data_IF_974976201548
#
_entry.id   IF_974976201548
#
_cell.length_a   1.000
_cell.length_b   1.000
_cell.length_c   1.000
_cell.angle_alpha   90.00
_cell.angle_beta   90.00
_cell.angle_gamma   90.00
#
_symmetry.space_group_name_H-M   'P 1'
#
loop_
_entity.id
_entity.type
_entity.pdbx_description
1 polymer ?
#
# COMPACT_ATOMS: atom_id res chain seq x y z
N UNK A 1 -37.10 -35.45 15.82
CA UNK A 1 -36.69 -36.01 14.79
C UNK A 1 -34.73 -35.67 14.75
N UNK A 2 -33.51 -36.73 15.20
CA UNK A 2 -32.29 -36.31 15.54
C UNK A 2 -32.18 -35.89 14.25
N UNK A 3 -31.85 -34.62 13.63
CA UNK A 3 -30.81 -34.39 12.06
C UNK A 3 -29.40 -34.77 12.65
N UNK A 4 -29.24 -35.53 11.96
CA UNK A 4 -27.69 -36.17 12.16
C UNK A 4 -26.57 -35.00 11.42
N UNK A 5 -25.92 -34.02 12.22
CA UNK A 5 -25.19 -33.05 11.17
C UNK A 5 -24.25 -33.61 10.00
N UNK A 6 -24.44 -33.36 9.08
CA UNK A 6 -23.72 -33.90 7.63
C UNK A 6 -21.85 -33.89 8.29
N UNK A 7 -21.24 -35.37 7.81
CA UNK A 7 -19.75 -35.39 8.46
C UNK A 7 -19.04 -34.69 7.95
N UNK A 8 -18.33 -33.55 8.41
CA UNK A 8 -17.37 -32.74 7.71
C UNK A 8 -16.10 -33.43 6.86
N UNK A 9 -16.64 -33.70 5.59
CA UNK A 9 -15.30 -34.22 4.88
C UNK A 9 -14.03 -33.86 5.20
N UNK A 10 -13.68 -32.44 5.33
CA UNK A 10 -12.12 -31.78 5.95
C UNK A 10 -11.74 -32.41 6.92
N UNK A 11 -12.74 -32.73 7.73
CA UNK A 11 -12.11 -33.08 9.33
C UNK A 11 -11.81 -34.56 9.04
N UNK A 12 -12.40 -35.63 8.80
CA UNK A 12 -13.24 -37.07 8.58
C UNK A 12 -11.46 -37.97 7.95
N UNK A 13 -11.00 -37.35 7.18
CA UNK A 13 -9.08 -38.32 6.92
C UNK A 13 -8.31 -37.66 7.32
N UNK A 14 -7.33 -38.29 7.92
CA UNK A 14 -6.26 -37.77 7.87
C UNK A 14 -4.98 -37.35 6.73
N UNK A 15 -4.27 -36.08 6.58
CA UNK A 15 -3.51 -35.49 5.95
C UNK A 15 -2.34 -36.42 5.38
N UNK A 16 -2.52 -36.96 3.86
CA UNK A 16 -1.62 -38.34 3.39
C UNK A 16 0.05 -37.84 3.57
N UNK A 17 0.13 -36.32 4.10
CA UNK A 17 1.46 -36.00 3.95
C UNK A 17 1.17 -34.83 4.84
N UNK A 18 1.66 -34.73 6.74
CA UNK A 18 1.84 -33.98 7.09
C UNK A 18 2.33 -32.45 7.47
N UNK A 19 1.91 -31.67 6.97
CA UNK A 19 2.79 -29.94 6.76
C UNK A 19 1.96 -29.12 7.31
N UNK A 20 2.90 -28.27 8.01
CA UNK A 20 2.19 -26.55 8.18
C UNK A 20 2.49 -25.82 7.06
N UNK A 21 1.35 -25.37 6.94
CA UNK A 21 2.06 -24.65 5.74
C UNK A 21 2.53 -22.85 6.29
N UNK A 22 3.33 -21.96 5.61
CA UNK A 22 3.69 -20.74 6.48
C UNK A 22 2.52 -19.60 6.31
N UNK A 23 2.09 -19.32 4.94
CA UNK A 23 0.82 -18.62 4.55
C UNK A 23 -0.43 -19.34 3.61
N UNK A 24 -1.33 -19.52 4.33
CA UNK A 24 -2.44 -19.67 2.89
C UNK A 24 -3.75 -18.80 2.90
N UNK A 25 -4.53 -18.56 2.08
CA UNK A 25 -5.46 -17.62 2.05
C UNK A 25 -6.09 -17.26 1.01
N UNK A 26 -6.49 -16.19 0.58
CA UNK A 26 -7.16 -15.40 -0.76
C UNK A 26 -6.51 -14.15 -0.87
N UNK A 27 -6.45 -13.33 -2.16
CA UNK A 27 -6.02 -12.39 -2.70
C UNK A 27 -6.73 -11.87 -3.81
N UNK A 28 -6.54 -10.57 -3.93
CA UNK A 28 -7.12 -9.47 -5.18
C UNK A 28 -8.50 -9.69 -4.50
N UNK A 29 -9.19 -9.84 -3.24
CA UNK A 29 -10.85 -9.52 -3.18
C UNK A 29 -11.04 -8.21 -3.19
N UNK A 30 -11.93 -7.59 -3.75
CA UNK A 30 -12.64 -6.34 -3.81
C UNK A 30 -13.19 -6.27 -2.50
N UNK A 31 -12.29 -4.89 -2.10
CA UNK A 31 -13.40 -4.30 -0.70
C UNK A 31 -13.33 -2.63 -0.63
N UNK A 32 -14.72 -2.60 -0.04
CA UNK A 32 -14.15 -0.92 0.36
C UNK A 32 -13.76 -0.30 1.53
N UNK A 33 -13.01 0.56 1.43
CA UNK A 33 -12.35 0.95 2.44
C UNK A 33 -12.34 2.47 3.34
N UNK A 34 -13.24 2.55 4.55
CA UNK A 34 -12.77 4.08 4.84
C UNK A 34 -11.29 4.46 5.50
N UNK A 35 -10.88 5.45 4.38
CA UNK A 35 -9.93 5.64 4.97
C UNK A 35 -9.98 7.36 6.01
N UNK A 36 -9.17 7.10 7.48
CA UNK A 36 -9.40 8.66 7.73
C UNK A 36 -8.96 9.38 7.28
N UNK A 37 -9.61 10.79 7.56
CA UNK A 37 -8.83 12.16 7.54
C UNK A 37 -8.18 12.72 8.26
N UNK A 38 -7.22 13.47 8.36
CA UNK A 38 -7.15 14.58 9.61
C UNK A 38 -7.67 15.75 8.92
N UNK A 39 -8.99 16.06 9.40
CA UNK A 39 -9.70 17.66 9.94
C UNK A 39 -10.81 17.75 9.18
N UNK A 40 -11.01 16.42 8.34
CA UNK A 40 -11.96 16.06 7.16
C UNK A 40 -13.08 14.99 7.54
N UNK A 41 -14.22 14.44 6.98
CA UNK A 41 -14.96 13.32 6.93
C UNK A 41 -13.62 12.15 6.60
N UNK A 42 -14.07 11.31 7.19
CA UNK A 42 -13.22 10.04 6.09
C UNK A 42 -13.91 9.69 5.30
N UNK A 43 -13.23 9.11 4.05
CA UNK A 43 -14.02 8.54 2.61
C UNK A 43 -13.69 7.33 2.12
N UNK A 44 -14.80 6.73 1.62
CA UNK A 44 -14.12 5.22 1.30
C UNK A 44 -14.16 5.28 0.11
N UNK A 45 -12.87 3.95 -0.34
CA UNK A 45 -12.59 3.79 -1.25
C UNK A 45 -12.43 2.61 -1.69
N UNK A 46 -12.44 1.89 -2.85
CA UNK A 46 -12.11 0.45 -3.46
C UNK A 46 -10.76 -0.14 -3.05
N UNK A 47 -10.72 -0.83 -2.49
CA UNK A 47 -9.02 -1.59 -2.32
C UNK A 47 -9.12 -2.65 -2.65
N UNK A 48 -8.19 -3.88 -3.16
CA UNK A 48 -7.49 -5.13 -2.99
C UNK A 48 -7.08 -5.96 -1.76
N UNK A 49 -7.88 -6.18 -1.11
CA UNK A 49 -7.67 -7.16 -0.10
C UNK A 49 -6.71 -8.63 -0.65
N UNK A 50 -5.94 -8.80 0.46
CA UNK A 50 -5.29 -10.22 0.79
C UNK A 50 -5.55 -10.64 2.04
N UNK A 51 -5.83 -11.99 1.94
CA UNK A 51 -6.20 -11.90 3.49
C UNK A 51 -5.87 -13.94 3.68
N UNK A 52 -4.76 -13.98 5.08
CA UNK A 52 -3.61 -14.94 4.97
C UNK A 52 -4.04 -15.15 6.81
N UNK A 53 -3.83 -16.30 6.75
CA UNK A 53 -3.11 -17.21 8.16
C UNK A 53 -2.28 -18.72 8.03
N UNK A 54 -1.60 -18.31 8.81
CA UNK A 54 -0.57 -19.66 8.90
C UNK A 54 -1.28 -21.02 8.88
N UNK A 55 -0.90 -22.22 8.81
CA UNK A 55 -1.35 -23.70 8.69
C UNK A 55 -0.34 -24.02 9.98
N UNK A 56 -0.57 -24.37 11.09
CA UNK A 56 0.34 -24.40 12.14
C UNK A 56 -0.52 -25.95 12.86
N UNK A 57 -0.79 -26.17 12.51
CA UNK A 57 -1.43 -28.01 12.50
C UNK A 57 -0.89 -28.70 11.67
N UNK A 58 -0.57 -29.76 11.32
CA UNK A 58 0.30 -30.18 10.03
C UNK A 58 -0.94 -31.48 10.50
N UNK A 59 -1.58 -31.98 10.83
CA UNK A 59 -2.70 -32.98 11.07
C UNK A 59 -4.09 -31.91 10.07
N UNK A 60 -4.22 -30.60 9.98
CA UNK A 60 -5.04 -30.33 9.69
C UNK A 60 -4.79 -30.86 7.62
N UNK A 61 -6.14 -30.20 7.36
CA UNK A 61 -5.95 -30.70 5.80
C UNK A 61 -5.64 -28.87 5.03
N UNK A 62 -6.22 -28.08 5.94
CA UNK A 62 -6.57 -27.14 5.37
C UNK A 62 -7.68 -26.01 6.18
N UNK A 63 -7.36 -24.51 5.54
CA UNK A 63 -8.10 -23.76 6.45
C UNK A 63 -9.76 -23.67 6.35
N UNK A 64 -10.27 -22.54 7.24
CA UNK A 64 -11.98 -22.48 6.22
C UNK A 64 -11.62 -21.07 5.95
N UNK A 65 -11.14 -21.03 4.60
CA UNK A 65 -11.51 -19.92 3.78
C UNK A 65 -12.69 -18.68 3.74
N UNK A 66 -13.93 -19.42 3.90
CA UNK A 66 -15.40 -18.47 4.05
C UNK A 66 -15.16 -17.40 4.95
N UNK A 67 -14.46 -18.38 6.04
CA UNK A 67 -14.45 -17.63 7.76
C UNK A 67 -13.94 -16.15 7.11
N UNK A 68 -12.48 -16.05 6.09
CA UNK A 68 -11.82 -14.82 6.33
C UNK A 68 -12.20 -13.90 5.45
N UNK A 69 -12.91 -14.37 4.44
CA UNK A 69 -13.92 -13.62 3.43
C UNK A 69 -15.15 -12.90 4.76
N UNK A 70 -15.25 -13.67 5.56
CA UNK A 70 -17.10 -12.87 6.21
C UNK A 70 -16.17 -12.20 6.98
N UNK A 71 -14.95 -12.36 7.94
CA UNK A 71 -14.42 -11.51 8.80
C UNK A 71 -13.66 -10.09 7.71
N UNK A 72 -13.15 -10.15 6.70
CA UNK A 72 -12.92 -9.17 5.78
C UNK A 72 -13.93 -8.09 5.13
N UNK A 73 -15.22 -9.23 5.12
CA UNK A 73 -16.43 -8.02 5.18
C UNK A 73 -16.57 -7.24 5.85
N UNK A 74 -16.68 -7.70 7.12
CA UNK A 74 -16.78 -6.81 8.60
C UNK A 74 -15.53 -5.05 8.25
N UNK A 75 -14.44 -5.33 7.58
CA UNK A 75 -13.91 -3.80 7.00
C UNK A 75 -14.27 -3.02 6.46
N UNK A 76 -15.58 -3.51 6.20
CA UNK A 76 -16.06 -2.22 4.74
C UNK A 76 -16.82 -1.23 5.66
N UNK A 77 -17.33 -1.63 6.73
CA UNK A 77 -18.48 -0.70 7.60
C UNK A 77 -17.34 -0.34 8.89
N UNK A 78 -16.13 -0.52 8.98
CA UNK A 78 -15.41 -0.14 9.14
C UNK A 78 -13.51 1.00 9.17
N UNK A 79 -13.89 2.02 9.94
CA UNK A 79 -12.68 2.94 9.35
C UNK A 79 -11.49 2.21 9.21
N UNK A 80 -10.44 1.94 8.37
CA UNK A 80 -9.22 1.62 8.17
C UNK A 80 -8.48 2.26 8.87
N UNK A 81 -8.37 1.57 10.20
CA UNK A 81 -7.45 1.93 11.57
C UNK A 81 -6.88 0.90 12.10
N UNK A 82 -5.69 1.71 12.81
CA UNK A 82 -4.77 0.36 13.67
C UNK A 82 -5.61 -0.64 14.59
N UNK A 83 -6.72 -0.18 15.16
CA UNK A 83 -7.17 -0.57 16.01
C UNK A 83 -8.36 -1.84 15.73
N UNK A 84 -9.21 -1.61 14.29
CA UNK A 84 -9.60 -2.59 13.47
C UNK A 84 -8.96 -3.21 12.60
N UNK A 85 -7.85 -3.19 12.10
CA UNK A 85 -7.05 -3.45 11.51
C UNK A 85 -6.71 -5.07 12.61
N UNK A 86 -6.18 -4.98 13.78
CA UNK A 86 -5.58 -5.36 15.03
C UNK A 86 -6.82 -6.38 15.53
N UNK A 87 -7.88 -5.78 15.27
CA UNK A 87 -9.03 -6.47 15.65
C UNK A 87 -9.76 -8.14 14.88
N UNK A 88 -9.53 -7.53 13.32
CA UNK A 88 -9.59 -8.14 12.31
C UNK A 88 -8.54 -8.95 12.39
N UNK A 89 -6.83 -8.99 12.72
CA UNK A 89 -6.22 -10.05 12.67
C UNK A 89 -6.44 -11.29 13.37
N UNK A 90 -7.00 -10.83 14.98
CA UNK A 90 -7.31 -11.48 15.96
C UNK A 90 -8.49 -12.09 15.76
N UNK A 91 -9.38 -11.71 14.94
CA UNK A 91 -10.97 -12.44 14.88
C UNK A 91 -10.15 -13.74 13.72
N UNK A 92 -9.57 -13.56 12.90
CA UNK A 92 -8.87 -14.39 12.01
C UNK A 92 -8.41 -15.34 12.67
N UNK A 93 -7.13 -15.08 13.11
CA UNK A 93 -6.47 -16.25 14.26
C UNK A 93 -7.61 -17.02 14.92
N UNK A 94 -8.73 -16.24 15.38
CA UNK A 94 -9.82 -16.81 15.92
C UNK A 94 -10.58 -17.74 15.33
N UNK A 95 -11.49 -17.47 14.50
CA UNK A 95 -11.84 -18.10 13.40
C UNK A 95 -11.10 -19.17 12.87
N UNK A 96 -10.08 -19.23 13.00
CA UNK A 96 -9.39 -20.98 12.74
C UNK A 96 -9.24 -22.12 13.53
N UNK A 97 -9.69 -21.65 15.05
CA UNK A 97 -9.86 -22.24 16.17
C UNK A 97 -8.43 -22.53 16.32
N UNK A 98 -7.64 -23.84 16.99
CA UNK A 98 -6.55 -24.24 17.18
C UNK A 98 -5.22 -24.48 16.21
N UNK A 99 -5.83 -24.11 14.76
CA UNK A 99 -5.09 -24.97 13.49
C UNK A 99 -4.15 -23.78 12.96
N UNK A 100 -4.46 -22.55 13.60
CA UNK A 100 -3.81 -21.31 13.16
C UNK A 100 -3.19 -20.36 14.23
N UNK A 101 -2.19 -19.76 14.58
CA UNK A 101 -1.84 -18.95 14.93
C UNK A 101 -1.44 -17.52 14.78
N UNK A 102 -0.91 -17.18 13.07
CA UNK A 102 -0.49 -16.09 12.51
C UNK A 102 -1.82 -15.60 12.01
N UNK A 103 -1.82 -14.88 11.13
CA UNK A 103 -2.53 -13.70 10.43
C UNK A 103 -1.86 -12.61 9.61
N UNK A 104 -2.54 -12.27 8.55
CA UNK A 104 -2.06 -10.95 7.86
C UNK A 104 -2.51 -10.43 6.59
N UNK A 105 -3.13 -9.37 6.73
CA UNK A 105 -3.84 -8.89 5.34
C UNK A 105 -2.60 -7.89 5.15
N UNK A 106 -2.99 -7.64 3.20
CA UNK A 106 -2.42 -7.07 2.89
C UNK A 106 -3.44 -6.18 1.86
N UNK A 107 -3.61 -4.43 1.87
CA UNK A 107 -4.51 -4.09 1.54
C UNK A 107 -3.86 -2.72 0.44
N UNK A 108 -4.44 -3.04 -0.76
CA UNK A 108 -3.84 -1.72 -2.18
C UNK A 108 -4.60 -1.14 -2.34
N UNK A 109 -4.88 0.87 -2.54
CA UNK A 109 -6.05 1.13 -2.92
C UNK A 109 -5.23 2.70 -3.53
N UNK A 110 -5.96 3.71 -3.70
CA UNK A 110 -5.67 4.62 -4.44
C UNK A 110 -6.07 5.69 -3.22
N UNK A 111 -5.32 6.54 -3.03
CA UNK A 111 -5.15 7.59 -1.80
C UNK A 111 -5.38 8.97 -2.97
N UNK A 112 -6.78 9.59 -2.79
CA UNK A 112 -6.55 10.80 -3.57
C UNK A 112 -6.75 11.66 -2.74
N UNK A 113 -5.67 12.87 -3.41
CA UNK A 113 -5.57 14.15 -2.02
C UNK A 113 -5.90 14.91 -3.30
N UNK A 114 -6.40 16.17 -2.45
CA UNK A 114 -6.52 17.05 -3.68
C UNK A 114 -5.29 18.19 -2.77
N UNK A 115 -4.80 18.97 -4.21
CA UNK A 115 -3.13 19.24 -4.35
C UNK A 115 -3.68 20.78 -4.94
N UNK A 116 -2.78 21.89 -4.16
CA UNK A 116 -3.13 23.32 -4.92
C UNK A 116 -2.09 23.20 -6.03
N UNK A 117 -1.91 24.11 -6.89
CA UNK A 117 -1.27 24.57 -8.18
C UNK A 117 -0.19 24.87 -7.37
N UNK A 118 0.86 25.05 -8.18
CA UNK A 118 2.26 25.72 -8.03
C UNK A 118 1.82 27.44 -8.12
N UNK A 119 1.39 28.15 -8.88
CA UNK A 119 1.06 29.40 -9.54
C UNK A 119 0.36 29.77 -9.30
N UNK A 120 -1.15 29.30 -9.56
CA UNK A 120 -2.18 29.49 -9.31
C UNK A 120 -3.28 29.45 -8.41
N UNK A 121 -4.41 30.13 -8.09
CA UNK A 121 -5.60 29.72 -6.80
C UNK A 121 -5.75 28.27 -7.03
N UNK A 122 -5.99 27.24 -8.11
CA UNK A 122 -6.50 26.49 -8.18
C UNK A 122 -5.97 24.95 -7.73
N UNK A 123 -6.47 24.38 -7.51
CA UNK A 123 -6.43 22.62 -7.13
C UNK A 123 -6.58 21.62 -8.16
N UNK A 124 -6.35 20.66 -7.92
CA UNK A 124 -6.66 18.99 -8.29
C UNK A 124 -6.70 18.04 -7.45
N UNK A 125 -7.39 16.91 -7.98
CA UNK A 125 -6.83 15.39 -7.50
C UNK A 125 -5.89 14.64 -7.73
N UNK A 126 -5.25 14.59 -7.04
CA UNK A 126 -3.89 13.48 -7.70
C UNK A 126 -4.08 12.04 -6.83
N UNK A 127 -3.83 10.92 -7.68
CA UNK A 127 -3.78 9.78 -7.12
C UNK A 127 -2.59 9.11 -6.76
N UNK A 128 -2.44 8.65 -5.29
CA UNK A 128 -1.31 8.07 -5.24
C UNK A 128 -1.57 6.40 -4.41
N UNK A 129 -0.87 5.63 -5.34
CA UNK A 129 -0.95 4.15 -5.00
C UNK A 129 -0.65 3.77 -3.56
N UNK A 130 -1.35 2.95 -2.42
CA UNK A 130 -0.70 2.61 -1.55
C UNK A 130 -0.81 1.23 -1.18
N UNK A 131 0.14 0.83 -0.65
CA UNK A 131 -0.19 -0.75 -0.29
C UNK A 131 0.14 -0.69 1.95
N UNK A 132 -0.84 -1.47 2.55
CA UNK A 132 -0.65 -1.32 3.72
C UNK A 132 -0.60 -3.15 4.17
N UNK A 133 0.52 -3.64 4.26
CA UNK A 133 0.65 -4.66 4.80
C UNK A 133 0.51 -4.56 6.54
N UNK A 134 0.23 -5.70 7.05
CA UNK A 134 -0.52 -5.99 8.53
C UNK A 134 -0.38 -6.81 9.13
N UNK A 135 0.36 -7.64 10.33
CA UNK A 135 0.68 -9.25 10.31
C UNK A 135 0.87 -9.19 11.82
N UNK A 136 -0.02 -10.11 12.67
CA UNK A 136 0.38 -10.94 13.72
C UNK A 136 0.98 -11.94 14.10
N UNK A 137 1.76 -11.84 14.39
CA UNK A 137 2.35 -13.16 15.03
C UNK A 137 2.76 -13.38 16.18
N UNK A 138 3.97 -13.95 16.56
CA UNK A 138 4.23 -14.78 18.12
C UNK A 138 4.53 -13.14 18.95
N UNK A 139 4.74 -12.34 18.39
CA UNK A 139 5.98 -11.63 18.54
C UNK A 139 5.17 -10.35 18.94
N UNK A 140 4.09 -10.23 18.31
CA UNK A 140 2.81 -9.35 18.23
C UNK A 140 2.34 -8.55 16.78
N UNK A 141 2.62 -7.55 16.50
CA UNK A 141 1.88 -6.57 15.37
C UNK A 141 2.81 -6.18 14.92
N UNK A 142 3.31 -6.32 13.61
CA UNK A 142 4.08 -5.40 12.46
C UNK A 142 2.87 -4.70 11.45
N UNK A 143 3.60 -4.03 10.84
CA UNK A 143 3.05 -3.21 9.88
C UNK A 143 4.22 -2.43 9.17
N UNK A 144 4.10 -2.48 7.55
CA UNK A 144 4.77 -2.17 6.78
C UNK A 144 3.54 -1.05 5.69
N UNK A 145 4.40 -0.13 5.11
CA UNK A 145 3.26 1.10 4.40
C UNK A 145 4.23 1.42 3.62
N UNK A 146 3.57 1.03 2.07
CA UNK A 146 4.07 1.70 0.73
C UNK A 146 3.50 2.39 0.38
N UNK A 147 4.14 3.33 -0.29
CA UNK A 147 4.01 4.48 -0.89
C UNK A 147 4.41 5.16 -2.25
N UNK A 148 3.45 5.26 -3.62
CA UNK A 148 3.97 5.55 -4.42
C UNK A 148 3.79 6.90 -4.76
N UNK A 149 5.37 7.55 -4.98
CA UNK A 149 5.10 8.78 -5.12
C UNK A 149 5.60 9.22 -6.68
N UNK A 150 4.71 9.48 -7.40
CA UNK A 150 5.30 9.57 -9.08
C UNK A 150 5.51 11.24 -9.10
N UNK A 151 7.06 11.68 -9.48
CA UNK A 151 7.53 12.86 -9.18
C UNK A 151 8.62 12.68 -10.55
N UNK A 152 8.56 14.03 -11.24
CA UNK A 152 9.50 14.33 -12.33
C UNK A 152 10.86 14.61 -11.87
N UNK A 153 11.74 14.50 -12.52
CA UNK A 153 12.97 15.17 -12.80
C UNK A 153 13.66 15.16 -13.70
N UNK A 154 14.45 16.25 -13.71
CA UNK A 154 15.10 16.87 -14.56
C UNK A 154 16.86 16.08 -15.03
N UNK A 155 17.02 15.77 -15.50
CA UNK A 155 18.46 15.14 -16.04
C UNK A 155 19.48 16.23 -15.48
N UNK A 156 20.55 17.02 -14.70
CA UNK A 156 21.57 18.08 -14.96
C UNK A 156 22.27 18.05 -15.99
N UNK A 157 22.52 17.15 -16.44
CA UNK A 157 23.05 16.88 -17.45
C UNK A 157 22.82 16.79 -19.11
N UNK A 158 21.90 16.52 -19.09
CA UNK A 158 20.84 17.14 -20.17
C UNK A 158 20.58 18.46 -20.25
N UNK A 159 20.07 19.25 -18.78
CA UNK A 159 20.06 20.77 -18.81
C UNK A 159 21.11 21.45 -18.83
N UNK A 160 22.45 20.90 -18.93
CA UNK A 160 23.97 21.88 -18.97
C UNK A 160 24.06 21.63 -20.48
N UNK A 161 23.17 20.95 -21.39
CA UNK A 161 23.84 20.55 -22.61
C UNK A 161 22.59 21.59 -23.44
N UNK A 162 21.76 21.85 -22.90
CA UNK A 162 20.70 23.03 -23.26
C UNK A 162 20.71 23.82 -23.86
N UNK A 163 21.08 24.16 -25.20
CA UNK A 163 21.91 25.99 -25.75
C UNK A 163 20.86 26.57 -25.38
N UNK A 164 19.09 26.35 -24.96
CA UNK A 164 18.63 27.78 -24.62
C UNK A 164 18.72 27.94 -23.04
N UNK A 165 18.33 27.15 -22.36
CA UNK A 165 19.11 27.32 -20.68
C UNK A 165 20.43 28.04 -21.05
N UNK A 166 21.91 27.73 -21.33
CA UNK A 166 22.72 28.75 -21.39
C UNK A 166 22.45 29.75 -22.05
N UNK A 167 21.65 30.01 -23.17
CA UNK A 167 21.28 31.68 -23.51
C UNK A 167 21.12 32.20 -22.30
N UNK A 168 19.86 31.43 -21.80
CA UNK A 168 19.03 32.07 -20.88
C UNK A 168 20.12 32.41 -19.59
N UNK A 169 21.41 31.49 -19.04
CA UNK A 169 21.91 32.10 -18.10
C UNK A 169 22.88 33.08 -18.50
N UNK A 170 23.14 32.94 -19.75
CA UNK A 170 24.27 34.25 -20.38
C UNK A 170 23.30 35.79 -20.43
N UNK A 171 22.08 35.55 -20.83
CA UNK A 171 21.21 36.68 -20.45
C UNK A 171 20.80 36.85 -19.19
N UNK A 172 21.18 36.44 -18.50
CA UNK A 172 20.98 36.42 -17.04
C UNK A 172 21.80 37.34 -15.76
N UNK A 173 23.10 36.45 -16.42
CA UNK A 173 24.14 37.01 -15.63
C UNK A 173 24.94 38.10 -16.22
N UNK A 174 24.38 38.66 -17.97
CA UNK A 174 24.82 39.89 -18.82
C UNK A 174 23.82 40.65 -19.17
N UNK A 175 23.07 41.17 -18.47
CA UNK A 175 21.95 42.28 -18.90
C UNK A 175 22.10 43.57 -19.63
N UNK A 176 23.44 44.05 -20.13
CA UNK A 176 23.36 44.77 -20.91
C UNK A 176 23.65 44.80 -22.04
N UNK A 177 23.41 45.90 -23.33
CA UNK A 177 23.48 45.61 -24.59
C UNK A 177 24.80 45.01 -25.23
N UNK A 178 26.01 45.03 -24.14
CA UNK A 178 27.56 45.10 -24.57
C UNK A 178 28.08 44.29 -23.68
N UNK A 179 28.26 43.04 -24.45
CA UNK A 179 29.04 41.92 -23.32
C UNK A 179 30.59 42.16 -23.37
N UNK A 180 31.06 42.34 -22.47
CA UNK A 180 33.01 41.93 -22.86
C UNK A 180 33.51 40.82 -22.96
N UNK A 181 34.07 40.14 -23.68
CA UNK A 181 34.38 39.24 -24.72
C UNK A 181 35.04 38.39 -23.92
N UNK A 182 36.22 39.17 -22.93
CA UNK A 182 36.88 38.62 -22.33
C UNK A 182 36.19 37.77 -20.79
N UNK A 183 35.47 38.90 -20.02
CA UNK A 183 34.62 38.65 -19.18
C UNK A 183 33.59 37.41 -19.23
N UNK A 184 33.06 37.16 -20.74
CA UNK A 184 31.97 35.93 -20.72
C UNK A 184 32.59 34.81 -21.00
N UNK A 185 33.93 34.53 -21.29
CA UNK A 185 34.42 33.44 -21.98
C UNK A 185 35.49 32.89 -20.51
N UNK A 186 35.79 33.85 -19.36
CA UNK A 186 36.07 33.30 -18.32
C UNK A 186 34.93 32.79 -17.34
N UNK A 187 33.65 33.56 -17.61
CA UNK A 187 32.47 33.04 -17.08
C UNK A 187 32.13 31.78 -17.32
N UNK A 188 32.05 31.34 -18.82
CA UNK A 188 31.90 30.06 -19.24
C UNK A 188 32.27 28.75 -18.64
N UNK A 189 34.19 29.44 -18.45
CA UNK A 189 34.85 28.35 -18.15
C UNK A 189 34.64 28.25 -16.25
N UNK A 190 34.38 29.08 -15.64
CA UNK A 190 34.39 28.90 -14.36
C UNK A 190 33.37 28.55 -13.70
N UNK A 191 32.64 27.30 -14.11
CA UNK A 191 31.73 26.25 -14.14
C UNK A 191 30.29 27.11 -14.27
N UNK A 192 29.30 26.34 -14.58
CA UNK A 192 27.76 26.09 -14.50
C UNK A 192 27.38 24.76 -14.28
#
# INVERSE_FOLDING_TARGET
MLIKPLPDVTSDKHAETAATLQWVGMEDIAVPVAIPSKGNKPYSTSAKAGVYVNLADPKAKGIHMSRLHLMLNNLAELECNKANIDQLLDNMVASQGAISQQAKIKLAFDLMLNKPALLSDESGFQSYPIIIHAEKNNQGYSYELEVTVAYSSTCPCSASLAQQLYAKAVHKSFPGDTIDKAELMDWIQSQA
#
